data_IF_588201164324
#
_entry.id   IF_588201164324
#
_cell.length_a   1.000
_cell.length_b   1.000
_cell.length_c   1.000
_cell.angle_alpha   90.00
_cell.angle_beta   90.00
_cell.angle_gamma   90.00
#
_symmetry.space_group_name_H-M   'P 1'
#
loop_
_entity.id
_entity.type
_entity.pdbx_description
1 polymer ?
#
# COMPACT_ATOMS: atom_id res chain seq x y z
N UNK A 1 23.55 36.17 69.88
CA UNK A 1 22.54 36.28 69.18
C UNK A 1 22.34 35.49 67.93
N UNK A 2 21.48 34.49 67.94
CA UNK A 2 21.08 33.68 67.19
C UNK A 2 20.62 33.30 65.68
N UNK A 3 21.88 33.37 64.97
CA UNK A 3 21.17 32.84 63.67
C UNK A 3 19.86 31.82 63.33
N UNK A 4 19.18 31.79 62.54
CA UNK A 4 17.90 31.67 62.27
C UNK A 4 18.12 31.07 60.60
N UNK A 5 18.03 29.68 60.51
CA UNK A 5 18.07 29.30 59.25
C UNK A 5 16.69 28.72 58.72
N UNK A 6 16.09 29.41 57.60
CA UNK A 6 15.08 29.06 56.99
C UNK A 6 14.67 27.92 56.31
N UNK A 7 14.69 27.10 56.11
CA UNK A 7 14.65 26.01 55.41
C UNK A 7 13.44 25.85 54.56
N UNK A 8 13.39 25.93 53.24
CA UNK A 8 12.28 26.13 52.33
C UNK A 8 12.18 24.66 51.60
N UNK A 9 11.28 24.02 51.95
CA UNK A 9 11.17 22.74 51.46
C UNK A 9 10.03 23.20 50.33
N UNK A 10 10.62 23.00 49.43
CA UNK A 10 9.88 22.68 48.32
C UNK A 10 8.75 21.65 47.53
N UNK A 11 7.52 21.70 47.59
CA UNK A 11 6.83 20.71 46.94
C UNK A 11 6.81 20.97 45.88
N UNK A 12 7.06 19.31 45.14
CA UNK A 12 7.40 19.27 43.81
C UNK A 12 5.94 18.13 43.64
N UNK A 13 4.96 19.18 42.90
CA UNK A 13 4.06 18.37 42.82
C UNK A 13 4.18 17.76 41.39
N UNK A 14 4.12 16.67 41.05
CA UNK A 14 4.30 15.49 39.87
C UNK A 14 3.05 15.51 39.44
N UNK A 15 3.18 16.22 38.08
CA UNK A 15 2.05 15.83 37.39
C UNK A 15 1.89 14.70 36.82
N UNK A 16 1.48 13.49 37.05
CA UNK A 16 1.07 12.23 36.09
C UNK A 16 0.25 12.43 34.80
N UNK A 17 1.57 12.12 33.64
CA UNK A 17 0.97 12.73 32.69
C UNK A 17 -0.10 11.74 31.89
N UNK A 18 -1.02 11.13 31.57
CA UNK A 18 -1.84 10.40 30.83
C UNK A 18 -1.59 10.17 29.44
N UNK A 19 -0.77 8.85 29.23
CA UNK A 19 -0.36 8.33 27.53
C UNK A 19 -1.69 8.42 26.69
N UNK A 20 -1.44 8.49 25.30
CA UNK A 20 -2.38 8.54 24.51
C UNK A 20 -2.06 7.81 23.35
N UNK A 21 -2.98 6.60 23.52
CA UNK A 21 -2.60 5.96 22.15
C UNK A 21 -4.32 5.82 20.89
N UNK A 22 -3.83 6.62 20.01
CA UNK A 22 -4.49 6.89 19.04
C UNK A 22 -5.08 6.02 17.58
N UNK A 23 -5.94 6.35 17.03
CA UNK A 23 -6.12 5.59 15.52
C UNK A 23 -7.05 6.64 14.78
N UNK A 24 -6.36 6.71 13.84
CA UNK A 24 -7.82 7.49 12.76
C UNK A 24 -7.86 6.27 11.28
N UNK A 25 -9.58 6.85 10.62
CA UNK A 25 -9.38 5.56 9.90
C UNK A 25 -10.97 6.38 9.13
N UNK A 26 -11.71 5.33 8.63
CA UNK A 26 -12.89 5.70 8.35
C UNK A 26 -14.06 4.68 8.49
N UNK A 27 -15.52 4.92 8.49
CA UNK A 27 -16.27 4.08 9.69
C UNK A 27 -16.83 3.25 8.27
N UNK A 28 -16.90 2.09 8.50
CA UNK A 28 -17.30 0.96 7.22
C UNK A 28 -18.13 -0.16 7.66
N UNK A 29 -18.99 0.51 9.12
CA UNK A 29 -19.98 -0.22 9.42
C UNK A 29 -19.63 -1.64 10.06
N UNK A 30 -18.50 -0.92 10.60
CA UNK A 30 -17.90 -2.41 11.71
C UNK A 30 -17.25 -1.88 13.01
N UNK A 31 -17.45 -2.48 14.37
CA UNK A 31 -17.30 -2.22 15.33
C UNK A 31 -15.79 -2.27 15.41
N UNK A 32 -15.13 -1.37 16.66
CA UNK A 32 -13.60 -1.82 16.49
C UNK A 32 -13.08 -2.59 17.92
N UNK A 33 -12.75 -3.20 18.48
CA UNK A 33 -11.89 -4.39 19.71
C UNK A 33 -11.10 -3.55 20.11
N UNK A 34 -10.72 -3.62 21.44
CA UNK A 34 -9.60 -3.24 22.17
C UNK A 34 -9.36 -4.13 23.14
N UNK A 35 -8.16 -4.66 23.22
CA UNK A 35 -7.33 -5.32 24.17
C UNK A 35 -7.01 -3.94 25.54
N UNK A 36 -7.30 -4.61 26.66
CA UNK A 36 -7.07 -3.74 27.95
C UNK A 36 -6.43 -4.24 28.85
N UNK A 37 -5.09 -4.21 28.95
CA UNK A 37 -4.48 -5.31 30.02
C UNK A 37 -4.97 -4.62 31.46
N UNK A 38 -4.85 -5.47 32.42
CA UNK A 38 -4.60 -5.54 33.54
C UNK A 38 -3.38 -4.56 34.39
N UNK A 39 -3.95 -3.50 35.64
CA UNK A 39 -2.88 -2.40 35.82
C UNK A 39 -1.39 -3.46 36.09
N UNK A 40 -0.45 -3.00 36.44
CA UNK A 40 0.96 -3.51 37.17
C UNK A 40 0.94 -3.61 38.69
N UNK A 41 -0.31 -2.81 39.06
CA UNK A 41 -0.30 -3.09 40.46
C UNK A 41 -1.37 -4.25 40.96
N UNK A 42 -2.26 -5.00 39.72
CA UNK A 42 -3.09 -6.09 39.77
C UNK A 42 -4.66 -4.99 39.98
N UNK A 43 -4.58 -3.99 40.05
CA UNK A 43 -5.96 -3.21 40.54
C UNK A 43 -6.57 -2.53 39.20
N UNK A 44 -7.64 -3.32 38.71
CA UNK A 44 -8.61 -2.56 37.65
C UNK A 44 -7.68 -2.60 36.29
N UNK A 45 -7.98 -1.89 34.70
CA UNK A 45 -7.50 -2.10 33.40
C UNK A 45 -6.83 -0.72 33.06
N UNK A 46 -6.18 -0.91 32.27
CA UNK A 46 -5.17 0.28 31.58
C UNK A 46 -6.07 1.23 31.02
N UNK A 47 -7.13 1.01 30.50
CA UNK A 47 -7.12 2.61 30.25
C UNK A 47 -8.25 3.08 30.54
N UNK A 48 -8.18 4.41 30.82
CA UNK A 48 -9.33 4.69 32.09
C UNK A 48 -9.94 5.90 31.61
N UNK A 49 -9.71 6.20 29.92
CA UNK A 49 -10.98 6.82 29.15
C UNK A 49 -11.10 6.48 27.41
N UNK A 50 -11.99 6.12 27.21
CA UNK A 50 -11.81 6.13 25.30
C UNK A 50 -12.84 7.50 24.64
N UNK A 51 -12.08 7.84 23.95
CA UNK A 51 -12.74 9.15 22.80
C UNK A 51 -12.93 8.63 21.38
N UNK A 52 -14.03 8.83 21.01
CA UNK A 52 -14.24 8.83 19.67
C UNK A 52 -14.81 9.72 18.91
N UNK A 53 -14.10 10.65 18.26
CA UNK A 53 -13.87 12.10 17.81
C UNK A 53 -14.52 13.11 18.90
N UNK A 54 -13.37 13.32 19.94
CA UNK A 54 -13.43 13.59 21.28
C UNK A 54 -15.10 13.52 22.01
N UNK A 55 -15.91 12.38 21.52
CA UNK A 55 -16.96 11.93 22.69
C UNK A 55 -16.32 11.09 23.25
N UNK A 56 -16.65 10.64 25.00
CA UNK A 56 -16.43 10.05 25.55
C UNK A 56 -17.44 9.24 25.10
N UNK A 57 -17.07 7.69 25.08
CA UNK A 57 -17.57 6.44 24.69
C UNK A 57 -18.89 6.35 25.92
N UNK A 58 -19.87 6.21 25.83
CA UNK A 58 -20.64 5.56 26.68
C UNK A 58 -21.23 4.04 27.02
N UNK A 59 -19.89 3.80 27.27
CA UNK A 59 -19.89 2.21 27.71
C UNK A 59 -18.67 1.99 29.37
N UNK A 60 -19.23 0.50 29.36
CA UNK A 60 -18.09 0.17 30.21
C UNK A 60 -16.88 -0.06 29.57
N UNK A 61 -15.71 -0.05 30.31
CA UNK A 61 -14.48 -0.20 29.34
C UNK A 61 -13.41 -0.99 30.47
N UNK A 62 -13.82 -1.57 31.66
CA UNK A 62 -13.27 -2.20 32.60
C UNK A 62 -13.45 -3.70 32.52
N UNK A 63 -12.83 -3.88 31.75
CA UNK A 63 -12.97 -5.96 30.86
C UNK A 63 -11.35 -5.83 30.49
N UNK A 64 -10.85 -6.94 30.36
CA UNK A 64 -9.81 -7.19 29.43
C UNK A 64 -9.80 -7.15 28.12
N UNK A 65 -10.80 -6.98 27.26
CA UNK A 65 -11.21 -6.73 25.91
C UNK A 65 -12.68 -6.18 26.37
N UNK A 66 -12.96 -5.04 25.34
CA UNK A 66 -14.25 -4.74 24.94
C UNK A 66 -14.22 -4.46 23.62
N UNK A 67 -15.45 -3.80 23.10
CA UNK A 67 -15.83 -3.23 21.92
C UNK A 67 -16.34 -1.97 21.92
N UNK A 68 -15.67 -0.85 21.18
CA UNK A 68 -15.97 0.08 20.95
C UNK A 68 -17.23 0.50 19.62
N UNK A 69 -18.57 0.25 20.39
CA UNK A 69 -19.81 0.69 19.57
C UNK A 69 -19.70 1.91 18.86
N UNK A 70 -19.57 1.57 17.84
CA UNK A 70 -19.45 3.18 16.67
C UNK A 70 -20.34 3.16 16.42
N UNK A 71 -21.63 2.30 15.79
CA UNK A 71 -22.93 2.90 15.70
C UNK A 71 -23.26 3.60 16.78
N UNK A 72 -23.40 3.62 18.03
CA UNK A 72 -23.76 4.46 19.23
C UNK A 72 -23.67 6.25 18.88
N UNK A 73 -21.85 6.69 17.76
CA UNK A 73 -22.09 7.98 17.28
C UNK A 73 -22.89 8.47 15.91
N UNK A 74 -24.09 7.39 15.84
CA UNK A 74 -24.39 7.67 14.86
C UNK A 74 -23.81 7.81 13.34
N UNK A 75 -22.54 7.45 12.86
CA UNK A 75 -21.45 7.64 11.68
C UNK A 75 -22.34 7.31 10.48
N UNK A 76 -21.73 7.63 9.18
CA UNK A 76 -22.06 7.14 7.62
C UNK A 76 -21.57 6.15 7.40
N UNK A 77 -21.22 5.33 6.35
CA UNK A 77 -19.97 4.64 5.90
C UNK A 77 -19.80 5.56 4.86
N UNK A 78 -18.31 5.40 5.35
CA UNK A 78 -17.30 7.07 4.87
C UNK A 78 -16.83 7.79 5.60
N UNK A 79 -17.51 8.44 6.97
CA UNK A 79 -17.23 9.73 8.01
C UNK A 79 -15.99 9.12 8.82
N UNK A 80 -14.99 10.11 8.55
CA UNK A 80 -13.53 10.19 9.35
C UNK A 80 -13.58 9.91 10.78
N UNK A 81 -13.09 8.74 11.42
CA UNK A 81 -13.31 8.58 13.05
C UNK A 81 -11.80 8.74 13.32
N UNK A 82 -11.67 9.29 14.07
CA UNK A 82 -10.59 9.21 15.56
C UNK A 82 -10.76 9.27 16.83
N UNK A 83 -9.77 7.78 17.28
CA UNK A 83 -10.28 6.96 18.66
C UNK A 83 -8.98 7.55 19.35
N UNK A 84 -9.19 7.67 20.35
CA UNK A 84 -8.21 8.04 21.55
C UNK A 84 -8.15 7.04 22.92
N UNK A 85 -7.38 6.14 23.20
CA UNK A 85 -7.48 5.59 24.21
C UNK A 85 -6.60 6.45 25.65
N UNK A 86 -6.83 7.12 26.08
CA UNK A 86 -5.92 7.61 27.24
C UNK A 86 -5.94 6.47 28.47
N UNK A 87 -4.59 5.75 28.73
CA UNK A 87 -4.47 4.91 29.68
C UNK A 87 -2.87 5.44 30.37
N UNK A 88 -2.89 4.64 31.34
CA UNK A 88 -1.68 4.74 32.72
C UNK A 88 -0.23 4.59 31.88
N UNK A 89 0.98 4.84 32.39
CA UNK A 89 1.77 4.74 31.98
C UNK A 89 2.28 3.64 32.21
N UNK A 90 2.16 2.67 32.49
CA UNK A 90 2.84 1.51 33.10
C UNK A 90 2.56 0.02 32.33
N UNK A 91 1.29 0.38 31.39
CA UNK A 91 0.75 -1.04 30.57
C UNK A 91 0.60 0.30 29.28
N UNK A 92 0.08 -1.04 28.08
CA UNK A 92 -0.28 -0.45 26.75
C UNK A 92 -1.21 -1.19 26.66
N UNK A 93 -2.00 -0.94 26.34
CA UNK A 93 -3.35 -1.22 25.64
C UNK A 93 -3.23 -1.52 24.13
N UNK A 94 -4.40 -2.29 23.15
CA UNK A 94 -3.92 -2.55 22.13
C UNK A 94 -5.24 -2.61 20.87
N UNK A 95 -5.21 -1.99 19.62
CA UNK A 95 -6.17 -2.10 19.01
C UNK A 95 -6.22 -3.51 18.57
N UNK A 96 -7.14 -4.50 18.90
CA UNK A 96 -7.63 -5.62 18.18
C UNK A 96 -7.69 -5.78 16.55
N UNK A 97 -8.62 -4.83 15.70
CA UNK A 97 -9.11 -5.23 14.85
C UNK A 97 -9.02 -4.06 13.79
N UNK A 98 -7.67 -3.06 13.78
CA UNK A 98 -7.44 -1.45 13.10
C UNK A 98 -7.66 -1.71 11.80
N UNK A 99 -7.81 -3.20 11.34
CA UNK A 99 -8.21 -3.00 9.75
C UNK A 99 -9.54 -2.27 9.14
N UNK A 100 -10.52 -2.48 10.34
CA UNK A 100 -12.21 -2.45 10.04
C UNK A 100 -12.28 -0.66 10.11
N UNK A 101 -11.27 -0.02 10.36
CA UNK A 101 -11.18 1.53 9.94
C UNK A 101 -10.49 1.70 8.30
N UNK A 102 -9.96 0.76 7.61
CA UNK A 102 -9.64 0.97 6.42
C UNK A 102 -10.97 0.84 5.55
N UNK A 103 -10.19 1.71 4.27
CA UNK A 103 -11.45 1.82 3.27
C UNK A 103 -11.41 0.55 2.49
N UNK A 104 -12.85 0.39 1.98
CA UNK A 104 -13.14 -0.81 0.48
C UNK A 104 -12.76 -0.31 -0.47
N UNK A 105 -12.38 -1.39 -1.53
CA UNK A 105 -12.21 -1.05 -2.60
C UNK A 105 -13.80 -0.58 -3.41
N UNK A 106 -14.79 0.01 -3.50
CA UNK A 106 -15.86 0.38 -3.70
C UNK A 106 -15.91 0.74 -4.92
N UNK A 107 -14.71 1.27 -5.46
CA UNK A 107 -15.24 2.31 -6.94
C UNK A 107 -15.76 1.23 -8.24
N UNK A 108 -16.11 2.25 -9.17
CA UNK A 108 -17.55 2.30 -10.37
C UNK A 108 -16.89 2.80 -11.17
N UNK A 109 -15.83 1.66 -12.24
CA UNK A 109 -15.18 2.49 -13.36
C UNK A 109 -16.41 3.12 -14.71
N UNK A 110 -16.73 4.48 -14.25
CA UNK A 110 -16.99 5.22 -15.81
C UNK A 110 -16.43 5.14 -17.10
N UNK A 111 -14.92 5.30 -17.04
CA UNK A 111 -14.39 5.00 -18.47
C UNK A 111 -13.21 4.90 -18.16
N UNK A 112 -12.46 4.21 -19.23
CA UNK A 112 -10.85 3.95 -19.05
C UNK A 112 -10.53 4.33 -20.58
N UNK A 113 -9.58 4.41 -20.92
CA UNK A 113 -8.61 5.08 -22.49
C UNK A 113 -7.92 4.83 -22.10
N UNK A 114 -6.84 4.39 -23.29
CA UNK A 114 -4.74 4.56 -23.28
C UNK A 114 -4.92 4.64 -24.88
N UNK A 115 -3.89 5.63 -24.66
CA UNK A 115 -3.10 6.33 -26.16
C UNK A 115 -2.23 5.39 -26.17
N UNK A 116 -1.82 5.48 -28.09
CA UNK A 116 -0.86 5.09 -28.34
C UNK A 116 0.68 5.34 -27.96
N UNK A 117 1.12 6.42 -27.04
CA UNK A 117 2.02 7.18 -26.15
C UNK A 117 2.37 6.54 -24.78
N UNK A 118 1.08 5.59 -24.38
CA UNK A 118 1.05 5.29 -22.93
C UNK A 118 0.53 5.69 -22.18
N UNK A 119 -0.01 6.97 -22.52
CA UNK A 119 -0.94 7.41 -21.34
C UNK A 119 -2.12 6.90 -21.09
N UNK A 120 -2.45 6.48 -19.71
CA UNK A 120 -3.82 5.94 -19.37
C UNK A 120 -4.11 7.19 -18.85
N UNK A 121 -5.65 6.97 -19.02
CA UNK A 121 -6.70 8.10 -18.17
C UNK A 121 -8.04 6.76 -18.48
N UNK A 122 -8.49 7.11 -16.69
CA UNK A 122 -9.70 6.45 -16.08
C UNK A 122 -10.31 7.91 -15.38
N UNK A 123 -11.70 7.75 -15.21
CA UNK A 123 -12.65 8.13 -14.15
C UNK A 123 -13.79 6.97 -13.33
N UNK A 124 -13.86 7.59 -11.84
CA UNK A 124 -14.45 6.41 -11.49
C UNK A 124 -15.52 7.25 -10.70
N UNK A 125 -16.27 6.16 -9.65
CA UNK A 125 -16.98 7.21 -8.76
C UNK A 125 -17.56 6.24 -7.99
N UNK A 126 -17.99 6.65 -6.63
CA UNK A 126 -18.66 5.87 -5.50
C UNK A 126 -17.35 5.45 -4.71
N UNK A 127 -16.34 5.69 -4.94
CA UNK A 127 -14.56 5.72 -4.03
C UNK A 127 -15.40 5.69 -2.43
N UNK A 128 -14.83 4.97 -1.49
CA UNK A 128 -15.53 5.05 -0.23
C UNK A 128 -14.37 5.90 0.79
N UNK A 129 -13.09 5.46 0.31
CA UNK A 129 -11.54 6.24 0.56
C UNK A 129 -10.52 6.04 0.10
N UNK A 130 -9.48 6.20 0.14
CA UNK A 130 -8.57 6.61 -0.82
C UNK A 130 -7.99 5.52 -0.53
N UNK A 131 -8.18 4.40 -2.10
CA UNK A 131 -6.76 3.71 -1.92
C UNK A 131 -6.17 3.76 -3.17
N UNK A 132 -5.10 2.97 -3.20
CA UNK A 132 -3.95 2.86 -4.36
C UNK A 132 -4.74 2.42 -5.30
N UNK A 133 -4.78 3.04 -6.89
CA UNK A 133 -4.75 2.27 -7.86
C UNK A 133 -3.96 1.77 -8.79
N UNK A 134 -3.51 0.79 -8.99
CA UNK A 134 -2.98 -0.01 -9.51
C UNK A 134 -2.89 -0.15 -11.13
N UNK A 135 -1.87 0.65 -11.57
CA UNK A 135 -1.71 0.34 -13.23
C UNK A 135 -1.78 -0.64 -14.05
N UNK A 136 -2.17 -1.98 -14.09
CA UNK A 136 -1.80 -2.88 -14.57
C UNK A 136 -1.22 -3.16 -16.26
N UNK A 137 -0.47 -3.79 -16.67
CA UNK A 137 -0.08 -3.79 -18.26
C UNK A 137 -0.03 -5.34 -18.03
N UNK A 138 -0.60 -6.13 -19.17
CA UNK A 138 -0.45 -7.34 -19.61
C UNK A 138 0.62 -7.96 -20.31
N UNK A 139 1.63 -8.97 -19.71
CA UNK A 139 3.05 -8.78 -20.77
C UNK A 139 3.44 -10.58 -19.81
N UNK A 140 4.28 -11.20 -20.66
CA UNK A 140 4.68 -12.55 -19.79
C UNK A 140 3.60 -13.49 -19.60
N UNK A 141 2.48 -13.62 -20.15
CA UNK A 141 2.13 -14.02 -19.73
C UNK A 141 0.71 -13.94 -18.48
N UNK A 142 1.19 -12.53 -17.87
CA UNK A 142 0.55 -12.09 -16.51
C UNK A 142 0.01 -10.81 -16.43
N UNK A 143 -0.54 -10.01 -15.97
CA UNK A 143 -0.37 -8.45 -15.81
C UNK A 143 1.09 -8.62 -14.41
N UNK A 144 1.18 -7.00 -15.06
CA UNK A 144 2.22 -6.28 -14.43
C UNK A 144 2.30 -5.29 -14.27
N UNK A 145 2.56 -4.69 -12.72
CA UNK A 145 2.04 -3.37 -12.23
C UNK A 145 2.92 -2.66 -13.05
N UNK A 146 2.55 -1.70 -13.37
CA UNK A 146 3.09 -0.58 -14.50
C UNK A 146 3.17 0.65 -13.76
N UNK A 147 2.64 0.97 -12.67
CA UNK A 147 2.96 2.42 -11.45
C UNK A 147 1.44 2.28 -10.95
N UNK A 148 1.59 3.38 -10.27
CA UNK A 148 0.16 3.29 -9.12
C UNK A 148 -0.03 4.74 -9.02
N UNK A 149 -1.34 5.06 -8.58
CA UNK A 149 -2.01 6.50 -8.38
C UNK A 149 -3.33 6.05 -7.44
N UNK A 150 -2.52 7.40 -5.90
CA UNK A 150 -3.41 7.41 -5.01
C UNK A 150 -4.64 7.81 -5.33
N UNK A 151 -5.86 7.22 -5.24
CA UNK A 151 -7.12 7.53 -5.05
C UNK A 151 -7.74 8.88 -4.92
N UNK A 152 -8.41 9.78 -4.85
CA UNK A 152 -8.96 11.01 -4.13
C UNK A 152 -9.98 10.44 -2.80
N UNK A 153 -11.19 9.09 -3.04
CA UNK A 153 -11.69 8.54 -2.34
C UNK A 153 -12.95 9.22 -2.48
N UNK A 154 -13.44 10.16 -3.28
CA UNK A 154 -14.13 10.58 -3.12
C UNK A 154 -16.14 10.14 -3.77
N UNK A 155 -16.81 9.83 -3.47
CA UNK A 155 -18.20 9.80 -4.00
C UNK A 155 -18.96 10.37 -5.63
N UNK A 156 -18.41 11.23 -5.55
CA UNK A 156 -18.05 11.84 -6.90
C UNK A 156 -17.47 11.38 -7.63
N UNK A 157 -17.71 12.19 -9.17
CA UNK A 157 -17.02 11.57 -10.57
C UNK A 157 -15.53 12.19 -10.09
N UNK A 158 -14.23 11.19 -10.34
CA UNK A 158 -12.86 11.25 -9.81
C UNK A 158 -12.68 10.54 -11.12
N UNK A 159 -11.86 11.68 -11.58
CA UNK A 159 -10.49 11.71 -13.02
C UNK A 159 -9.15 11.62 -12.18
N UNK A 160 -8.31 10.20 -13.09
CA UNK A 160 -6.77 10.20 -13.35
C UNK A 160 -5.93 10.01 -14.33
N UNK A 161 -5.11 9.63 -14.23
CA UNK A 161 -4.02 9.75 -15.37
C UNK A 161 -2.78 9.21 -15.31
N UNK A 162 -2.18 8.10 -15.67
CA UNK A 162 -0.75 8.18 -15.71
C UNK A 162 0.10 7.36 -17.01
N UNK A 163 1.16 7.90 -16.81
CA UNK A 163 2.05 7.60 -17.99
C UNK A 163 2.68 6.09 -18.14
N UNK A 164 2.18 4.99 -18.66
CA UNK A 164 2.99 3.95 -18.53
C UNK A 164 4.60 4.11 -19.59
N UNK A 165 5.29 2.54 -19.90
CA UNK A 165 6.40 2.50 -20.68
C UNK A 165 5.63 1.37 -21.41
N UNK A 166 5.45 2.22 -22.43
CA UNK A 166 4.64 0.87 -23.31
C UNK A 166 5.63 -0.02 -24.01
N UNK A 167 5.63 -1.53 -24.06
CA UNK A 167 6.32 -2.23 -25.02
C UNK A 167 5.92 -2.25 -26.56
N UNK A 168 6.40 -2.81 -27.44
CA UNK A 168 6.44 -2.43 -28.99
C UNK A 168 4.98 -3.29 -29.36
N UNK A 169 4.36 -2.88 -30.17
CA UNK A 169 3.28 -3.31 -30.51
C UNK A 169 1.87 -3.23 -29.47
N UNK A 170 1.27 -3.87 -29.21
CA UNK A 170 -0.44 -3.85 -28.53
C UNK A 170 0.13 -4.23 -27.28
N UNK A 171 -0.27 -2.96 -26.70
CA UNK A 171 -0.19 -3.36 -25.15
C UNK A 171 -1.63 -3.52 -24.42
N UNK A 172 -1.78 -4.70 -23.24
CA UNK A 172 -3.62 -4.40 -23.05
C UNK A 172 -3.63 -3.80 -21.28
N UNK A 173 -4.03 -2.71 -20.74
CA UNK A 173 -4.18 -2.34 -19.61
C UNK A 173 -5.05 -2.47 -18.61
N UNK A 174 -4.99 -2.53 -17.39
CA UNK A 174 -6.70 -2.66 -16.94
C UNK A 174 -6.24 -1.78 -15.80
N UNK A 175 -7.14 -1.10 -14.52
CA UNK A 175 -6.94 -0.54 -12.88
C UNK A 175 -7.27 -1.54 -12.11
N UNK A 176 -6.33 -1.52 -11.15
CA UNK A 176 -6.97 -2.35 -10.38
C UNK A 176 -6.76 -1.36 -8.64
N UNK A 177 -7.95 -1.89 -7.63
CA UNK A 177 -7.39 -1.59 -6.68
C UNK A 177 -7.39 -2.80 -5.56
N UNK A 178 -6.83 -3.38 -4.64
CA UNK A 178 -6.68 -3.84 -3.16
C UNK A 178 -7.13 -3.49 -2.13
N UNK A 179 -8.11 -3.74 -1.29
CA UNK A 179 -8.39 -3.03 -0.38
C UNK A 179 -7.70 -4.28 0.94
N UNK A 180 -7.84 -4.00 2.47
CA UNK A 180 -7.85 -4.64 3.57
C UNK A 180 -7.90 -6.45 3.78
N UNK A 181 -9.30 -6.51 2.62
CA UNK A 181 -9.39 -7.77 2.80
C UNK A 181 -8.53 -8.52 1.94
N UNK A 182 -7.57 -7.55 1.25
CA UNK A 182 -6.82 -8.58 0.23
C UNK A 182 -7.25 -8.92 -1.09
N UNK A 183 -8.65 -8.70 -1.11
CA UNK A 183 -9.46 -8.61 -2.27
C UNK A 183 -8.83 -7.89 -3.49
N UNK A 184 -8.35 -8.15 -4.77
CA UNK A 184 -8.32 -7.51 -5.98
C UNK A 184 -9.57 -7.23 -7.02
N UNK A 185 -10.04 -5.82 -7.03
CA UNK A 185 -11.01 -5.44 -8.13
C UNK A 185 -9.91 -5.19 -9.01
N UNK A 186 -10.59 -5.40 -10.39
CA UNK A 186 -10.10 -4.68 -11.37
C UNK A 186 -10.89 -4.33 -12.37
N UNK A 187 -10.86 -3.55 -13.00
CA UNK A 187 -11.27 -2.63 -14.23
C UNK A 187 -12.09 -3.61 -15.31
N UNK A 188 -12.14 -3.34 -16.33
CA UNK A 188 -12.42 -3.84 -17.76
C UNK A 188 -10.54 -3.55 -18.26
N UNK A 189 -10.75 -4.59 -19.14
CA UNK A 189 -9.63 -4.23 -19.72
C UNK A 189 -8.93 -3.25 -21.35
N UNK A 190 -8.47 -2.35 -21.28
CA UNK A 190 -8.06 -1.63 -22.81
C UNK A 190 -6.75 -1.71 -23.07
N UNK A 191 -6.39 -1.86 -24.85
CA UNK A 191 -5.71 -2.18 -25.66
C UNK A 191 -5.73 -0.70 -26.34
N UNK A 192 -4.36 -1.08 -26.53
CA UNK A 192 -3.73 0.20 -27.67
C UNK A 192 -2.25 -0.54 -28.27
N UNK A 193 -2.15 0.27 -29.60
CA UNK A 193 -0.92 -0.03 -30.15
C UNK A 193 -0.11 0.87 -29.90
N UNK A 194 1.64 0.44 -29.71
CA UNK A 194 2.83 1.55 -29.10
C UNK A 194 3.30 1.97 -30.43
N UNK A 195 3.94 3.06 -30.71
CA UNK A 195 4.78 3.09 -31.81
C UNK A 195 6.11 3.08 -31.67
N UNK A 196 6.11 2.19 -30.50
CA UNK A 196 7.91 1.22 -30.13
C UNK A 196 8.21 0.43 -31.09
N UNK A 197 9.40 0.52 -31.22
CA UNK A 197 10.08 -0.33 -32.19
C UNK A 197 10.45 -1.44 -31.22
N UNK A 198 10.30 -3.06 -31.94
CA UNK A 198 10.36 -4.33 -31.34
C UNK A 198 11.78 -4.16 -31.31
N UNK A 199 12.09 -5.23 -29.68
CA UNK A 199 13.66 -5.45 -29.48
C UNK A 199 13.92 -6.63 -29.83
N UNK A 200 15.48 -6.57 -29.75
CA UNK A 200 16.09 -7.61 -29.82
C UNK A 200 17.09 -7.98 -28.61
N UNK A 201 17.46 -8.98 -28.36
CA UNK A 201 18.29 -9.75 -26.95
C UNK A 201 19.73 -9.52 -27.86
N UNK A 202 20.88 -9.11 -27.52
CA UNK A 202 22.31 -9.64 -27.92
C UNK A 202 23.10 -10.08 -27.12
N UNK A 203 24.40 -10.18 -26.90
CA UNK A 203 24.43 -11.48 -27.18
C UNK A 203 23.68 -12.69 -26.74
N UNK A 204 23.48 -13.88 -27.55
CA UNK A 204 22.44 -15.10 -26.77
C UNK A 204 23.73 -15.50 -26.29
N UNK A 205 24.84 -16.12 -26.13
CA UNK A 205 26.02 -16.37 -25.36
C UNK A 205 26.52 -15.54 -24.60
N UNK A 206 26.50 -15.06 -23.48
CA UNK A 206 26.97 -13.91 -22.25
C UNK A 206 28.05 -14.26 -21.77
N UNK A 207 29.04 -13.49 -21.68
CA UNK A 207 30.14 -13.71 -20.29
C UNK A 207 29.58 -12.17 -19.47
N UNK A 208 29.50 -11.51 -19.61
CA UNK A 208 29.42 -10.37 -18.73
C UNK A 208 27.78 -9.35 -18.98
N UNK A 209 27.59 -8.77 -19.84
CA UNK A 209 26.43 -8.68 -20.37
C UNK A 209 25.47 -9.16 -21.88
N UNK A 210 24.19 -8.74 -21.58
CA UNK A 210 23.34 -8.83 -22.52
C UNK A 210 22.30 -7.60 -22.55
N UNK A 211 22.28 -6.65 -23.92
CA UNK A 211 21.81 -5.67 -24.11
C UNK A 211 20.45 -5.75 -25.13
N UNK A 212 19.87 -5.12 -25.12
CA UNK A 212 18.61 -5.13 -25.49
C UNK A 212 18.62 -3.58 -26.35
N UNK A 213 18.17 -3.91 -27.93
CA UNK A 213 18.61 -3.11 -29.29
C UNK A 213 17.44 -2.93 -29.90
N UNK A 214 16.76 -1.93 -30.82
CA UNK A 214 15.78 -1.97 -31.92
C UNK A 214 17.08 -1.21 -32.66
N UNK A 215 16.64 -1.95 -33.70
CA UNK A 215 17.74 -2.64 -34.56
C UNK A 215 19.21 -2.20 -33.89
N UNK A 216 20.19 -1.39 -34.61
CA UNK A 216 21.60 -1.09 -33.77
C UNK A 216 21.66 -0.48 -32.67
N UNK A 217 20.06 0.73 -32.02
CA UNK A 217 20.63 1.05 -30.69
C UNK A 217 20.32 0.68 -29.74
N UNK A 218 21.06 0.47 -28.58
CA UNK A 218 20.65 0.35 -27.07
C UNK A 218 19.50 0.69 -26.56
N UNK A 219 18.17 0.14 -26.45
CA UNK A 219 17.42 0.72 -25.96
C UNK A 219 16.56 0.26 -24.59
N UNK A 220 15.87 1.08 -23.88
CA UNK A 220 15.61 0.98 -22.04
C UNK A 220 14.78 0.33 -22.37
N UNK A 221 14.48 -1.39 -21.68
CA UNK A 221 13.35 -2.03 -21.85
C UNK A 221 12.75 -2.59 -20.24
N UNK A 222 11.76 -2.42 -19.90
CA UNK A 222 11.29 -3.21 -18.29
C UNK A 222 11.66 -5.11 -18.71
N UNK A 223 12.76 -5.94 -17.97
CA UNK A 223 13.41 -7.02 -18.39
C UNK A 223 12.93 -7.60 -16.60
N UNK A 224 12.49 -8.75 -16.79
CA UNK A 224 13.23 -10.03 -15.69
C UNK A 224 13.94 -11.23 -16.21
N UNK A 225 14.95 -11.51 -15.21
CA UNK A 225 16.18 -12.54 -15.95
C UNK A 225 15.66 -13.79 -14.66
N UNK A 226 15.08 -15.13 -15.72
CA UNK A 226 14.59 -16.12 -14.35
C UNK A 226 15.62 -17.17 -14.97
N UNK A 227 15.67 -18.07 -13.78
CA UNK A 227 16.63 -19.57 -13.94
C UNK A 227 15.97 -20.38 -15.15
N UNK A 228 16.56 -21.26 -15.18
CA UNK A 228 16.10 -22.60 -15.59
C UNK A 228 14.69 -23.78 -14.91
N UNK A 229 14.73 -22.83 -13.56
CA UNK A 229 14.04 -23.78 -12.68
C UNK A 229 12.65 -22.44 -12.22
N UNK A 230 12.89 -21.63 -12.68
CA UNK A 230 11.61 -20.23 -12.80
C UNK A 230 11.82 -19.64 -11.69
N UNK A 231 12.78 -19.44 -10.84
CA UNK A 231 13.24 -18.17 -10.19
C UNK A 231 13.36 -16.90 -10.81
N UNK A 232 12.78 -15.81 -10.13
CA UNK A 232 13.16 -14.77 -10.33
C UNK A 232 14.37 -13.61 -9.58
N UNK A 233 15.57 -13.89 -11.04
CA UNK A 233 16.95 -13.91 -10.35
C UNK A 233 17.17 -12.08 -10.56
N UNK A 234 17.07 -11.17 -11.96
CA UNK A 234 17.00 -10.12 -11.71
C UNK A 234 15.96 -9.10 -12.09
N UNK A 235 15.25 -7.75 -12.05
CA UNK A 235 14.78 -7.36 -12.72
C UNK A 235 14.77 -6.05 -12.90
N UNK A 236 14.21 -5.25 -13.78
CA UNK A 236 14.52 -3.69 -13.72
C UNK A 236 13.92 -2.83 -15.05
N UNK A 237 14.76 -1.74 -15.16
CA UNK A 237 14.46 -0.57 -16.57
C UNK A 237 15.78 -0.47 -16.77
N UNK A 238 16.20 -0.80 -17.86
CA UNK A 238 17.86 -0.41 -18.36
C UNK A 238 18.10 -1.26 -19.63
N UNK A 239 18.90 -0.31 -20.50
CA UNK A 239 19.33 -1.22 -22.07
C UNK A 239 20.07 -2.36 -22.03
N UNK A 240 20.45 -3.19 -20.75
CA UNK A 240 21.29 -4.06 -20.47
C UNK A 240 21.43 -4.68 -19.41
N UNK A 241 21.58 -6.04 -19.34
CA UNK A 241 21.77 -6.65 -17.69
C UNK A 241 23.28 -7.17 -17.72
N UNK A 242 23.69 -6.98 -16.20
CA UNK A 242 24.88 -7.57 -16.15
C UNK A 242 24.33 -9.32 -15.50
N UNK A 243 25.45 -10.18 -15.74
CA UNK A 243 25.22 -10.73 -15.83
C UNK A 243 26.52 -12.02 -15.71
N UNK A 244 27.60 -10.95 -14.71
CA UNK A 244 28.90 -11.40 -14.49
C UNK A 244 28.79 -11.90 -12.93
N UNK A 245 27.57 -11.92 -12.25
CA UNK A 245 27.66 -12.78 -11.08
C UNK A 245 26.12 -13.81 -11.44
N UNK A 246 26.11 -14.09 -12.50
CA UNK A 246 25.37 -15.24 -13.23
C UNK A 246 26.22 -16.70 -13.01
N UNK A 247 26.22 -17.80 -12.74
CA UNK A 247 26.22 -18.99 -12.82
C UNK A 247 26.09 -19.51 -14.44
N UNK A 248 27.74 -20.20 -14.66
CA UNK A 248 27.41 -21.33 -15.87
C UNK A 248 25.94 -21.94 -16.40
N UNK A 249 25.23 -21.66 -17.44
CA UNK A 249 24.09 -21.85 -17.38
C UNK A 249 23.06 -21.91 -18.35
N UNK A 250 21.56 -22.24 -18.32
CA UNK A 250 20.60 -20.98 -19.08
C UNK A 250 20.11 -20.38 -18.58
N UNK A 251 19.49 -19.28 -19.38
CA UNK A 251 18.08 -18.27 -18.34
C UNK A 251 17.41 -17.93 -19.47
N UNK A 252 16.21 -17.32 -18.74
CA UNK A 252 15.15 -17.04 -19.60
C UNK A 252 15.38 -15.24 -19.13
N UNK A 253 14.80 -14.80 -20.54
CA UNK A 253 14.83 -13.29 -20.51
C UNK A 253 13.65 -12.69 -21.04
N UNK A 254 12.85 -12.36 -20.08
CA UNK A 254 11.30 -11.51 -20.45
C UNK A 254 11.91 -9.97 -20.57
N UNK A 255 11.42 -9.61 -21.76
CA UNK A 255 11.77 -8.29 -22.06
C UNK A 255 10.74 -7.78 -23.31
N UNK A 256 10.32 -6.55 -23.41
CA UNK A 256 9.59 -6.18 -23.75
C UNK A 256 7.93 -7.40 -24.57
N UNK A 257 7.53 -7.26 -25.41
CA UNK A 257 6.69 -8.30 -25.46
C UNK A 257 6.77 -10.20 -25.56
N UNK A 258 8.10 -10.13 -25.15
CA UNK A 258 8.97 -11.39 -25.75
C UNK A 258 9.84 -11.82 -24.35
N UNK A 259 9.75 -13.60 -24.57
CA UNK A 259 11.17 -14.23 -23.71
C UNK A 259 12.30 -14.41 -24.81
N UNK A 260 13.28 -14.59 -24.14
CA UNK A 260 14.69 -15.22 -25.07
C UNK A 260 15.72 -15.74 -24.35
N UNK A 261 16.00 -17.00 -24.83
CA UNK A 261 16.70 -17.78 -23.46
C UNK A 261 18.24 -17.03 -24.14
N UNK A 262 18.86 -16.78 -23.00
CA UNK A 262 20.47 -16.38 -23.18
C UNK A 262 21.05 -18.29 -22.40
N UNK A 263 22.78 -18.15 -22.69
CA UNK A 263 23.15 -18.95 -22.03
C UNK A 263 24.55 -18.45 -21.77
N UNK A 264 24.49 -18.43 -19.88
CA UNK A 264 25.66 -17.99 -19.62
C UNK A 264 26.92 -18.93 -19.59
N UNK A 265 28.63 -18.52 -19.89
CA UNK A 265 29.74 -19.47 -19.78
C UNK A 265 30.85 -18.67 -19.40
#
# INVERSE_FOLDING_TARGET
MQRLLLLFLGFWVGFSEAQILSISGQYEGMNLFVSNPIKTDGYGYCIDKVLVNGIILPASIQTEYFEIDLGLFQFKKGDDIFIELEHGESCMPNFVNPEVLLPFSTFEITSISADSKGKITWSTKNESGKLVFSVEQYKWGRWVQAGEVLGKGLKTTNSYSLNIIATSGVNTVRVAQTDNTGIKRSSKSVSFTSNAKTLSLSPIKVKTKVYFKAGNAETKTKYEVYDVYGNLLKKGYANSVDCSDLLNGIYHVNYDHKTDKIIKY
#
